data_IF_754098913967
#
_entry.id   IF_754098913967
#
_cell.length_a   1.000
_cell.length_b   1.000
_cell.length_c   1.000
_cell.angle_alpha   90.00
_cell.angle_beta   90.00
_cell.angle_gamma   90.00
#
_symmetry.space_group_name_H-M   'P 1'
#
loop_
_entity.id
_entity.type
_entity.pdbx_description
1 polymer ?
#
# COMPACT_ATOMS: atom_id res chain seq x y z
N UNK A 1 21.77 -12.74 5.81
CA UNK A 1 21.30 -13.40 4.61
C UNK A 1 21.94 -12.74 3.60
N UNK A 2 22.69 -13.72 2.45
CA UNK A 2 23.43 -12.97 0.93
C UNK A 2 22.67 -11.99 0.56
N UNK A 3 23.30 -10.79 0.50
CA UNK A 3 22.76 -9.50 -0.17
C UNK A 3 21.92 -10.11 -1.65
N UNK A 4 22.98 -11.49 -2.15
CA UNK A 4 22.59 -11.22 -3.86
C UNK A 4 21.49 -12.93 -4.02
N UNK A 5 21.29 -13.49 -3.20
CA UNK A 5 20.41 -14.85 -3.38
C UNK A 5 19.45 -14.96 -2.28
N UNK A 6 19.33 -13.63 -1.34
CA UNK A 6 18.40 -14.11 -0.10
C UNK A 6 18.70 -15.11 0.97
N UNK A 7 19.76 -15.97 0.36
CA UNK A 7 19.54 -17.24 0.86
C UNK A 7 20.23 -16.74 2.30
N UNK A 8 19.57 -18.28 3.80
CA UNK A 8 20.36 -18.03 4.70
C UNK A 8 21.48 -18.46 5.03
N UNK A 9 22.21 -17.47 5.53
CA UNK A 9 23.55 -18.00 6.05
C UNK A 9 24.09 -17.76 7.24
N UNK A 10 23.20 -17.57 8.41
CA UNK A 10 23.16 -17.69 9.75
C UNK A 10 21.78 -17.14 10.56
N UNK A 11 21.42 -18.57 11.81
CA UNK A 11 20.28 -18.33 11.82
C UNK A 11 20.54 -18.35 13.40
N UNK A 12 19.85 -17.73 14.10
CA UNK A 12 19.23 -17.87 15.52
C UNK A 12 17.97 -18.08 16.24
N UNK A 13 17.97 -18.12 17.34
CA UNK A 13 16.61 -18.12 18.15
C UNK A 13 16.84 -17.47 19.16
N UNK A 14 15.83 -16.06 19.53
CA UNK A 14 15.70 -15.63 21.34
C UNK A 14 14.66 -16.34 21.57
N UNK A 15 14.65 -15.97 22.76
CA UNK A 15 13.28 -16.49 23.99
C UNK A 15 12.22 -15.45 23.52
N UNK A 16 12.50 -14.86 23.01
CA UNK A 16 11.59 -13.22 23.01
C UNK A 16 11.64 -12.20 21.89
N UNK A 17 10.81 -11.82 21.48
CA UNK A 17 10.71 -10.92 20.33
C UNK A 17 12.32 -9.82 20.00
N UNK A 18 12.78 -9.77 19.11
CA UNK A 18 13.75 -9.09 18.67
C UNK A 18 13.52 -7.55 18.63
N UNK A 19 14.10 -6.67 19.49
CA UNK A 19 13.26 -5.09 19.43
C UNK A 19 14.65 -4.49 19.00
N UNK A 20 15.77 -4.93 18.48
CA UNK A 20 16.42 -4.42 17.53
C UNK A 20 17.85 -5.10 17.30
N UNK A 21 18.50 -4.73 16.43
CA UNK A 21 19.65 -5.15 15.68
C UNK A 21 20.61 -4.03 15.57
N UNK A 22 21.65 -3.99 16.25
CA UNK A 22 22.62 -2.73 15.83
C UNK A 22 24.09 -3.42 15.34
N UNK A 23 24.83 -2.51 14.72
CA UNK A 23 26.22 -2.85 14.42
C UNK A 23 26.94 -2.08 15.26
N UNK A 24 27.92 -2.48 16.34
CA UNK A 24 28.79 -1.87 16.97
C UNK A 24 30.19 -2.50 17.76
N UNK A 25 31.45 -1.58 17.50
CA UNK A 25 32.02 -2.26 18.68
C UNK A 25 32.06 -1.84 20.12
N UNK A 26 31.32 -2.78 20.65
CA UNK A 26 31.28 -3.18 22.23
C UNK A 26 32.27 -3.24 22.91
N UNK A 27 33.23 -3.95 22.53
CA UNK A 27 33.98 -4.58 23.70
C UNK A 27 35.27 -3.79 23.22
N UNK A 28 35.47 -2.61 22.26
CA UNK A 28 36.60 -1.97 22.09
C UNK A 28 37.95 -2.30 21.52
N UNK A 29 37.57 -4.10 20.78
CA UNK A 29 38.50 -4.58 20.11
C UNK A 29 39.00 -4.28 18.83
N UNK A 30 38.48 -3.09 18.29
CA UNK A 30 38.18 -2.41 17.08
C UNK A 30 37.48 -3.17 16.09
N UNK A 31 36.74 -4.53 16.51
CA UNK A 31 35.90 -5.26 15.48
C UNK A 31 34.76 -4.83 15.49
N UNK A 32 33.69 -4.47 14.81
CA UNK A 32 32.20 -4.34 14.89
C UNK A 32 31.48 -5.20 14.92
N UNK A 33 31.06 -5.58 16.22
CA UNK A 33 30.05 -6.82 16.40
C UNK A 33 28.47 -6.44 15.72
N UNK A 34 28.05 -7.59 15.49
CA UNK A 34 26.20 -7.36 15.70
C UNK A 34 25.69 -8.14 16.69
N UNK A 35 24.87 -6.66 17.09
CA UNK A 35 24.41 -6.58 18.91
C UNK A 35 23.04 -6.66 18.46
N UNK A 36 22.40 -7.74 19.02
CA UNK A 36 20.83 -8.34 19.15
C UNK A 36 20.16 -8.33 20.71
N UNK A 37 19.15 -7.01 20.59
CA UNK A 37 18.34 -6.76 21.61
C UNK A 37 17.38 -7.54 21.47
N UNK A 38 16.42 -8.76 22.58
CA UNK A 38 15.39 -8.98 22.75
C UNK A 38 14.32 -7.78 23.72
N UNK A 39 13.31 -7.89 23.40
CA UNK A 39 12.41 -6.52 24.04
C UNK A 39 12.42 -7.41 25.70
N UNK A 40 12.93 -8.48 26.06
CA UNK A 40 12.56 -8.82 27.35
C UNK A 40 14.05 -8.33 28.14
N UNK A 41 15.46 -7.34 26.99
CA UNK A 41 16.21 -6.89 27.69
C UNK A 41 17.96 -8.21 27.50
N UNK A 42 17.38 -9.36 26.96
CA UNK A 42 18.22 -9.87 26.36
C UNK A 42 19.20 -9.41 25.26
N UNK A 43 20.78 -9.07 25.53
CA UNK A 43 21.74 -8.93 24.93
C UNK A 43 22.42 -9.99 24.06
N UNK A 44 22.35 -10.27 22.87
CA UNK A 44 23.99 -10.85 22.74
C UNK A 44 24.74 -10.54 21.44
N UNK A 45 25.92 -10.35 21.67
CA UNK A 45 26.88 -9.67 20.20
C UNK A 45 27.68 -11.07 19.48
N UNK A 46 27.38 -10.41 18.20
CA UNK A 46 27.87 -11.71 17.03
C UNK A 46 29.01 -11.16 16.05
N UNK A 47 29.82 -11.55 16.53
CA UNK A 47 31.61 -11.47 15.58
C UNK A 47 31.41 -12.16 14.13
N UNK A 48 31.81 -11.25 13.27
CA UNK A 48 32.01 -12.05 12.31
C UNK A 48 33.12 -12.56 12.04
N UNK A 49 33.06 -13.96 11.52
CA UNK A 49 33.81 -15.23 11.26
C UNK A 49 35.10 -14.54 10.85
N UNK A 50 35.24 -13.43 10.35
CA UNK A 50 36.22 -13.13 9.50
C UNK A 50 37.51 -12.48 10.31
N UNK A 51 36.92 -12.10 11.55
CA UNK A 51 37.63 -11.43 12.28
C UNK A 51 38.63 -12.57 13.52
N UNK A 52 37.62 -13.56 13.28
CA UNK A 52 38.95 -14.80 14.90
C UNK A 52 39.79 -15.42 13.86
N UNK A 53 41.02 -14.91 14.31
CA UNK A 53 42.31 -15.88 14.30
C UNK A 53 41.92 -17.18 14.52
N UNK A 54 42.82 -17.75 13.41
CA UNK A 54 42.79 -19.48 12.83
C UNK A 54 43.39 -20.34 14.40
N UNK A 55 43.26 -19.83 15.71
CA UNK A 55 43.74 -20.86 16.51
C UNK A 55 42.93 -20.89 17.74
N UNK A 56 41.88 -20.04 18.30
CA UNK A 56 41.04 -20.06 19.11
C UNK A 56 40.05 -21.53 19.01
N UNK A 57 39.36 -21.69 20.17
CA UNK A 57 39.30 -23.27 20.58
C UNK A 57 37.33 -23.42 19.50
N UNK A 58 37.00 -22.76 18.58
CA UNK A 58 35.73 -22.47 17.93
C UNK A 58 36.20 -23.20 16.52
N UNK A 59 37.12 -23.59 16.23
CA UNK A 59 37.64 -23.72 14.75
C UNK A 59 36.97 -25.56 14.45
N UNK A 60 36.20 -25.66 15.22
CA UNK A 60 35.67 -27.45 14.97
C UNK A 60 34.42 -27.17 14.03
N UNK A 61 33.19 -25.97 14.34
CA UNK A 61 32.21 -25.56 13.59
C UNK A 61 32.32 -25.33 12.41
N UNK A 62 33.96 -24.55 11.59
CA UNK A 62 34.04 -24.31 10.06
C UNK A 62 33.84 -25.00 9.14
N UNK A 63 34.47 -27.01 9.55
CA UNK A 63 34.06 -27.70 8.67
C UNK A 63 32.76 -28.39 8.84
N UNK A 64 32.58 -28.65 9.92
CA UNK A 64 30.88 -29.37 9.91
C UNK A 64 29.83 -28.31 9.37
N UNK A 65 30.06 -26.92 9.81
CA UNK A 65 28.85 -26.15 9.23
C UNK A 65 29.13 -25.66 7.59
N UNK A 66 30.47 -25.91 7.23
CA UNK A 66 30.38 -25.55 5.27
C UNK A 66 30.39 -27.04 4.84
N UNK A 67 30.26 -28.31 6.03
CA UNK A 67 29.72 -29.82 5.45
C UNK A 67 28.13 -29.49 5.59
N UNK A 68 27.75 -28.62 6.71
CA UNK A 68 25.90 -29.07 6.74
C UNK A 68 25.52 -28.24 5.33
N UNK A 69 25.82 -27.11 4.88
CA UNK A 69 25.48 -26.33 3.93
C UNK A 69 25.88 -27.02 2.64
N UNK A 70 27.17 -27.55 2.31
CA UNK A 70 26.57 -28.40 1.63
C UNK A 70 25.64 -29.70 1.48
N UNK A 71 25.84 -30.24 2.57
CA UNK A 71 24.66 -31.49 2.55
C UNK A 71 23.08 -31.09 2.14
N UNK A 72 23.00 -29.55 2.85
CA UNK A 72 21.33 -29.04 2.25
C UNK A 72 21.32 -28.98 0.76
N UNK A 73 22.30 -28.42 -0.09
CA UNK A 73 22.57 -28.19 -1.35
C UNK A 73 22.22 -29.73 -1.55
N UNK A 74 23.50 -30.39 -1.61
CA UNK A 74 23.30 -32.13 -2.01
C UNK A 74 21.98 -32.12 -1.95
N UNK A 75 20.93 -32.26 -0.68
CA UNK A 75 19.66 -32.69 -0.72
C UNK A 75 18.75 -32.07 -1.72
N UNK A 76 18.88 -30.93 -1.76
CA UNK A 76 18.43 -30.07 -2.65
C UNK A 76 18.21 -30.18 -4.04
N UNK A 77 19.51 -30.24 -4.14
CA UNK A 77 19.82 -31.21 -5.65
C UNK A 77 19.29 -32.34 -6.07
N UNK A 78 19.19 -33.15 -5.04
CA UNK A 78 18.90 -34.76 -4.73
C UNK A 78 17.27 -34.98 -5.07
N UNK A 79 16.44 -33.62 -4.06
CA UNK A 79 14.93 -33.49 -4.38
C UNK A 79 14.97 -33.26 -5.64
N UNK A 80 15.23 -31.97 -6.15
CA UNK A 80 15.27 -30.85 -7.80
C UNK A 80 15.68 -32.32 -8.75
N UNK A 81 16.49 -33.09 -8.81
CA UNK A 81 16.79 -34.32 -9.16
C UNK A 81 15.62 -35.73 -9.38
N UNK A 82 15.30 -35.37 -8.53
CA UNK A 82 14.03 -36.36 -8.31
C UNK A 82 12.58 -36.12 -8.52
N UNK A 83 12.17 -34.73 -8.51
CA UNK A 83 11.05 -34.21 -9.09
C UNK A 83 11.55 -33.69 -10.65
N UNK A 84 12.34 -33.87 -11.20
CA UNK A 84 12.79 -33.89 -13.05
C UNK A 84 12.47 -35.01 -13.62
N UNK A 85 13.03 -36.28 -12.74
CA UNK A 85 12.33 -38.03 -13.11
C UNK A 85 11.06 -37.74 -13.19
N UNK A 86 10.65 -37.66 -11.55
CA UNK A 86 8.91 -37.73 -11.84
C UNK A 86 8.21 -36.96 -13.33
N UNK A 87 8.84 -35.76 -13.81
CA UNK A 87 8.06 -35.06 -14.65
C UNK A 87 8.70 -35.75 -16.21
N UNK A 88 9.77 -36.69 -16.16
CA UNK A 88 10.18 -37.15 -17.31
C UNK A 88 9.38 -38.49 -17.58
N UNK A 89 9.03 -38.78 -16.65
CA UNK A 89 7.74 -40.33 -16.28
C UNK A 89 6.45 -39.92 -16.81
N UNK A 90 6.38 -38.36 -16.32
CA UNK A 90 4.92 -37.97 -16.49
C UNK A 90 4.78 -37.61 -18.12
N UNK A 91 5.69 -36.87 -18.55
CA UNK A 91 5.69 -36.69 -20.15
C UNK A 91 5.71 -38.41 -20.80
N UNK A 92 6.38 -39.10 -20.69
CA UNK A 92 6.80 -40.15 -21.64
C UNK A 92 5.14 -40.87 -21.04
N UNK A 93 4.41 -41.07 -19.96
CA UNK A 93 3.13 -41.48 -19.65
C UNK A 93 2.18 -40.78 -20.71
N UNK A 94 2.09 -39.17 -20.68
CA UNK A 94 1.38 -38.70 -22.13
C UNK A 94 1.64 -38.90 -23.30
N UNK A 95 2.90 -38.94 -23.52
CA UNK A 95 3.22 -39.20 -25.01
C UNK A 95 2.46 -40.87 -25.55
N UNK A 96 2.52 -42.13 -24.48
CA UNK A 96 2.09 -43.08 -24.62
C UNK A 96 0.62 -43.11 -24.90
N UNK A 97 -0.17 -42.09 -23.51
CA UNK A 97 -1.67 -42.04 -24.35
C UNK A 97 -1.78 -41.40 -25.28
N UNK A 98 -1.24 -40.19 -25.96
CA UNK A 98 -1.56 -39.86 -26.96
C UNK A 98 -1.10 -40.45 -28.35
N UNK A 99 -0.47 -41.41 -28.05
CA UNK A 99 -0.40 -42.27 -29.26
C UNK A 99 -1.14 -43.52 -29.54
N UNK A 100 -1.95 -43.92 -28.81
CA UNK A 100 -3.23 -44.21 -28.25
C UNK A 100 -4.67 -44.07 -29.54
N UNK A 101 -4.78 -44.72 -29.95
CA UNK A 101 -6.08 -44.34 -31.03
C UNK A 101 -7.56 -44.10 -30.55
N UNK A 102 -7.68 -44.30 -29.10
CA UNK A 102 -8.67 -44.33 -28.50
C UNK A 102 -8.31 -43.99 -26.88
N UNK A 103 -8.23 -43.41 -26.09
CA UNK A 103 -8.21 -42.33 -25.16
C UNK A 103 -9.18 -42.88 -23.66
N UNK A 104 -10.04 -43.76 -23.92
CA UNK A 104 -11.15 -43.66 -23.00
C UNK A 104 -11.10 -45.15 -22.46
N UNK A 105 -10.71 -46.27 -23.25
CA UNK A 105 -10.30 -48.11 -22.77
C UNK A 105 -9.38 -48.20 -22.16
N UNK A 106 -8.14 -47.41 -22.00
CA UNK A 106 -6.82 -48.01 -21.27
C UNK A 106 -6.92 -47.57 -19.78
N UNK A 107 -7.67 -46.19 -19.32
CA UNK A 107 -7.74 -45.21 -18.55
C UNK A 107 -8.96 -46.04 -17.41
N UNK A 108 -9.59 -47.49 -18.16
CA UNK A 108 -10.25 -48.10 -16.71
C UNK A 108 -9.74 -48.94 -16.10
N UNK A 109 -8.43 -49.81 -16.29
CA UNK A 109 -7.95 -50.42 -16.00
C UNK A 109 -7.29 -50.70 -14.82
N UNK A 110 -6.87 -48.94 -14.41
CA UNK A 110 -5.74 -48.60 -13.27
C UNK A 110 -6.32 -47.15 -12.57
N UNK A 111 -7.97 -47.27 -11.82
CA UNK A 111 -7.98 -46.80 -11.37
C UNK A 111 -7.95 -45.13 -10.76
N UNK A 112 -8.26 -44.16 -11.48
CA UNK A 112 -8.50 -42.78 -11.06
C UNK A 112 -8.76 -42.37 -12.50
N UNK A 113 -9.96 -41.65 -13.52
CA UNK A 113 -10.13 -41.14 -14.29
C UNK A 113 -8.53 -39.56 -13.91
N UNK A 114 -7.54 -40.02 -14.58
CA UNK A 114 -6.91 -38.82 -14.59
C UNK A 114 -7.46 -37.41 -15.24
N UNK A 115 -7.60 -36.39 -14.47
CA UNK A 115 -7.96 -35.30 -15.42
C UNK A 115 -7.82 -34.70 -16.69
N UNK A 116 -7.86 -35.28 -17.72
CA UNK A 116 -7.13 -34.83 -19.16
C UNK A 116 -7.95 -34.24 -19.90
N UNK A 117 -7.47 -33.18 -19.61
CA UNK A 117 -7.38 -31.97 -20.31
C UNK A 117 -7.08 -32.08 -22.06
N UNK A 118 -7.98 -31.11 -22.89
CA UNK A 118 -7.71 -31.19 -24.30
C UNK A 118 -6.34 -30.38 -23.86
N UNK A 119 -5.20 -29.99 -24.99
CA UNK A 119 -3.59 -30.13 -24.73
C UNK A 119 -3.99 -28.32 -25.33
N UNK A 120 -4.84 -28.01 -26.37
CA UNK A 120 -5.51 -26.60 -26.52
C UNK A 120 -6.01 -25.83 -25.43
N UNK A 121 -6.28 -26.21 -23.98
CA UNK A 121 -6.95 -25.39 -23.44
C UNK A 121 -6.25 -23.92 -22.89
N UNK A 122 -6.52 -22.79 -23.11
CA UNK A 122 -5.41 -21.49 -22.84
C UNK A 122 -6.78 -21.18 -22.43
N UNK A 123 -6.11 -20.16 -21.17
CA UNK A 123 -6.91 -19.25 -20.28
C UNK A 123 -6.45 -17.69 -21.00
N UNK A 124 -7.71 -17.49 -21.23
CA UNK A 124 -8.05 -15.79 -21.33
C UNK A 124 -8.63 -15.10 -20.64
N UNK A 125 -7.94 -13.90 -19.90
CA UNK A 125 -7.97 -13.41 -18.77
C UNK A 125 -8.24 -11.88 -19.23
N UNK A 126 -9.29 -11.19 -19.47
CA UNK A 126 -9.70 -9.75 -19.77
C UNK A 126 -9.98 -8.79 -18.42
N UNK A 127 -9.55 -7.44 -18.42
CA UNK A 127 -10.36 -6.96 -17.65
C UNK A 127 -11.26 -6.13 -17.89
N UNK A 128 -12.95 -6.12 -17.45
CA UNK A 128 -13.43 -5.13 -17.73
C UNK A 128 -14.06 -4.61 -16.34
N UNK A 129 -14.42 -3.03 -16.46
CA UNK A 129 -14.72 -2.67 -15.64
C UNK A 129 -16.63 -2.19 -15.49
N UNK A 130 -17.51 -2.79 -14.21
CA UNK A 130 -18.08 -2.73 -14.12
C UNK A 130 -19.16 -1.17 -13.19
N UNK A 131 -20.30 -0.83 -14.24
CA UNK A 131 -20.03 0.15 -13.58
C UNK A 131 -22.18 -0.10 -13.54
N UNK A 132 -22.49 0.01 -12.54
CA UNK A 132 -23.86 -0.47 -12.08
C UNK A 132 -24.60 0.93 -13.07
N UNK A 133 -25.26 0.67 -14.13
CA UNK A 133 -26.11 2.04 -14.99
C UNK A 133 -27.26 0.76 -15.00
N UNK A 134 -28.49 2.76 -14.21
CA UNK A 134 -29.39 2.42 -13.91
C UNK A 134 -30.66 1.87 -15.18
N UNK A 135 -30.29 0.96 -15.89
CA UNK A 135 -31.55 0.13 -16.66
C UNK A 135 -31.08 -0.62 -17.38
N UNK A 136 -31.64 -1.94 -17.39
CA UNK A 136 -31.74 -3.28 -18.56
C UNK A 136 -31.68 -4.13 -17.94
N UNK A 137 -33.03 -5.08 -17.94
CA UNK A 137 -33.20 -6.23 -17.09
C UNK A 137 -31.99 -7.62 -17.90
N UNK A 138 -31.95 -8.17 -17.23
CA UNK A 138 -31.37 -9.70 -17.12
C UNK A 138 -30.42 -10.79 -15.91
N UNK A 139 -31.27 -10.89 -15.60
CA UNK A 139 -31.45 -12.34 -14.47
C UNK A 139 -30.14 -12.76 -13.85
N UNK A 140 -29.74 -12.35 -12.75
CA UNK A 140 -29.10 -13.29 -11.54
C UNK A 140 -28.76 -12.60 -9.98
N UNK A 141 -29.63 -13.07 -8.99
CA UNK A 141 -29.02 -12.47 -7.75
C UNK A 141 -28.12 -12.47 -7.28
N UNK A 142 -27.45 -10.85 -6.77
CA UNK A 142 -26.42 -10.97 -6.14
C UNK A 142 -26.78 -9.29 -5.61
N UNK A 143 -26.65 -8.94 -4.37
CA UNK A 143 -26.54 -7.87 -4.09
C UNK A 143 -26.18 -6.48 -4.71
N UNK A 144 -26.72 -4.93 -4.99
CA UNK A 144 -25.93 -4.05 -4.75
C UNK A 144 -24.26 -3.76 -4.69
N UNK A 145 -24.04 -4.38 -6.44
CA UNK A 145 -22.31 -4.38 -5.96
C UNK A 145 -21.90 -2.93 -6.07
N UNK A 146 -20.80 -2.32 -5.22
CA UNK A 146 -20.36 -1.37 -5.76
C UNK A 146 -19.46 -1.01 -7.24
N UNK A 147 -19.05 -0.27 -7.73
CA UNK A 147 -18.79 -0.14 -9.21
C UNK A 147 -16.79 -0.61 -9.19
N UNK A 148 -16.63 -1.77 -9.63
CA UNK A 148 -15.72 -2.45 -9.00
C UNK A 148 -15.08 -2.87 -11.13
N UNK A 149 -13.36 -3.18 -10.77
CA UNK A 149 -13.15 -4.10 -12.47
C UNK A 149 -13.28 -5.13 -12.06
N UNK A 150 -14.53 -5.58 -12.93
CA UNK A 150 -13.92 -7.33 -12.41
C UNK A 150 -13.06 -7.97 -13.67
N UNK A 151 -12.32 -9.02 -12.94
CA UNK A 151 -11.24 -9.82 -13.83
C UNK A 151 -11.85 -11.03 -14.15
N UNK A 152 -12.51 -11.33 -15.64
CA UNK A 152 -12.98 -12.26 -16.31
C UNK A 152 -11.99 -13.55 -16.62
N UNK A 153 -11.53 -14.43 -16.25
CA UNK A 153 -11.02 -15.74 -16.35
C UNK A 153 -11.77 -16.68 -17.12
N UNK A 154 -11.82 -17.11 -18.67
CA UNK A 154 -12.62 -17.67 -19.33
C UNK A 154 -11.32 -19.01 -19.69
N UNK A 155 -11.71 -20.36 -19.74
CA UNK A 155 -11.35 -21.09 -20.32
C UNK A 155 -11.75 -21.54 -21.16
N UNK A 156 -10.53 -21.53 -22.47
CA UNK A 156 -11.45 -21.84 -23.95
C UNK A 156 -12.26 -22.94 -24.46
N UNK A 157 -11.75 -23.69 -23.38
CA UNK A 157 -12.81 -25.06 -24.02
C UNK A 157 -14.02 -25.54 -22.67
N UNK A 158 -14.85 -26.44 -22.89
CA UNK A 158 -15.99 -26.64 -22.00
C UNK A 158 -15.44 -27.39 -20.60
N UNK A 159 -14.01 -27.09 -20.35
CA UNK A 159 -13.45 -27.13 -19.19
C UNK A 159 -13.75 -26.36 -18.00
N UNK A 160 -14.37 -26.00 -16.85
CA UNK A 160 -14.60 -25.74 -16.04
C UNK A 160 -13.58 -25.69 -14.86
N UNK A 161 -13.49 -23.81 -13.94
CA UNK A 161 -12.78 -23.47 -13.54
C UNK A 161 -13.15 -23.51 -12.04
N UNK A 162 -12.32 -24.90 -11.83
CA UNK A 162 -13.19 -25.06 -10.12
C UNK A 162 -12.28 -24.30 -8.69
N UNK A 163 -11.36 -23.31 -9.05
CA UNK A 163 -10.42 -22.41 -8.02
C UNK A 163 -9.71 -21.47 -8.95
N UNK A 164 -9.91 -19.84 -8.46
CA UNK A 164 -8.99 -19.05 -8.99
C UNK A 164 -8.04 -18.90 -7.54
N UNK A 165 -6.95 -18.81 -7.68
CA UNK A 165 -5.74 -18.31 -6.55
C UNK A 165 -5.26 -16.88 -6.97
N UNK A 166 -5.58 -15.84 -6.53
CA UNK A 166 -4.71 -14.71 -7.40
C UNK A 166 -3.93 -14.16 -6.56
N UNK A 167 -2.82 -14.28 -6.62
CA UNK A 167 -1.37 -13.40 -5.75
C UNK A 167 -1.55 -11.96 -6.17
N UNK A 168 -1.61 -11.21 -5.26
CA UNK A 168 -1.35 -9.34 -5.28
C UNK A 168 -0.69 -8.75 -4.12
N UNK A 169 0.21 -8.30 -4.49
CA UNK A 169 0.92 -7.49 -2.81
C UNK A 169 -0.20 -6.01 -3.20
N UNK A 170 -0.53 -5.88 -1.93
CA UNK A 170 -1.35 -4.66 -1.08
C UNK A 170 -2.83 -4.51 -1.83
N UNK A 171 -3.59 -5.32 -2.45
CA UNK A 171 -4.95 -5.60 -3.13
C UNK A 171 -5.56 -6.02 -2.80
N UNK A 172 -5.24 -7.38 -1.63
CA UNK A 172 -6.41 -7.84 -0.81
C UNK A 172 -5.65 -7.56 0.45
N UNK A 173 -6.68 -8.22 1.82
CA UNK A 173 -6.53 -8.37 3.26
C UNK A 173 -5.57 -9.66 3.15
N UNK A 174 -4.78 -9.53 2.81
CA UNK A 174 -3.58 -10.74 2.79
C UNK A 174 -2.97 -11.16 1.39
N UNK A 175 -1.64 -11.65 1.28
CA UNK A 175 -1.07 -12.08 -0.27
C UNK A 175 -1.69 -12.69 -1.02
N UNK A 176 -3.24 -13.50 -0.85
CA UNK A 176 -3.98 -14.43 -1.58
C UNK A 176 -5.16 -14.15 -1.62
N UNK A 177 -5.84 -13.99 -2.76
CA UNK A 177 -7.36 -13.92 -2.98
C UNK A 177 -8.10 -15.31 -3.34
N UNK A 178 -8.31 -16.28 -2.97
CA UNK A 178 -9.23 -17.80 -3.34
C UNK A 178 -10.97 -17.50 -3.66
N UNK A 179 -11.21 -17.60 -5.13
CA UNK A 179 -12.54 -17.93 -5.08
C UNK A 179 -12.47 -19.53 -5.28
N UNK A 180 -13.60 -19.79 -4.70
CA UNK A 180 -13.87 -21.35 -5.01
C UNK A 180 -15.40 -21.25 -5.32
N UNK A 181 -15.86 -21.33 -6.43
CA UNK A 181 -17.26 -21.44 -7.06
C UNK A 181 -17.62 -22.70 -6.63
N UNK A 182 -19.19 -22.44 -6.02
CA UNK A 182 -19.91 -23.29 -5.14
C UNK A 182 -20.32 -24.63 -6.45
N UNK A 183 -20.71 -25.77 -6.58
CA UNK A 183 -20.71 -27.31 -7.37
C UNK A 183 -21.59 -26.71 -8.68
N UNK A 184 -22.67 -25.96 -7.81
CA UNK A 184 -23.45 -25.44 -8.77
C UNK A 184 -23.67 -24.03 -9.80
N UNK A 185 -22.54 -23.65 -9.78
CA UNK A 185 -22.23 -22.44 -10.22
C UNK A 185 -20.60 -22.42 -11.15
N UNK A 186 -20.27 -23.79 -11.38
CA UNK A 186 -19.04 -23.87 -12.39
C UNK A 186 -19.40 -23.73 -13.63
N UNK A 187 -18.79 -22.47 -14.02
CA UNK A 187 -18.45 -22.35 -15.46
C UNK A 187 -17.67 -22.43 -15.87
N UNK A 188 -17.36 -22.11 -17.41
CA UNK A 188 -15.81 -22.04 -17.66
C UNK A 188 -15.49 -20.31 -17.63
N UNK A 189 -16.16 -19.32 -16.92
CA UNK A 189 -16.05 -18.19 -17.35
C UNK A 189 -16.38 -18.16 -15.22
N UNK A 190 -14.72 -17.16 -15.01
CA UNK A 190 -14.96 -16.86 -13.75
C UNK A 190 -14.88 -15.37 -13.26
N UNK A 191 -15.84 -14.42 -13.01
CA UNK A 191 -15.73 -13.27 -12.47
C UNK A 191 -15.06 -12.74 -11.16
N UNK A 192 -13.69 -12.02 -11.52
CA UNK A 192 -13.62 -11.71 -9.90
C UNK A 192 -13.49 -10.16 -9.91
N UNK A 193 -13.96 -9.53 -8.51
CA UNK A 193 -14.22 -8.14 -8.49
C UNK A 193 -13.15 -7.80 -7.44
N UNK A 194 -12.67 -7.20 -8.50
CA UNK A 194 -11.07 -6.14 -8.00
C UNK A 194 -11.25 -4.75 -7.37
N UNK A 195 -11.13 -4.74 -6.54
CA UNK A 195 -11.46 -2.78 -5.75
C UNK A 195 -9.92 -2.56 -5.45
N UNK A 196 -8.84 -2.13 -5.96
CA UNK A 196 -8.09 -1.62 -5.69
C UNK A 196 -7.97 -0.27 -4.18
N UNK A 197 -7.50 -0.10 -2.95
CA UNK A 197 -7.42 1.00 -1.84
C UNK A 197 -6.65 1.96 -2.70
N UNK A 198 -5.73 1.76 -3.55
CA UNK A 198 -4.49 2.93 -3.51
C UNK A 198 -4.62 2.96 -5.45
N UNK A 199 -3.86 4.24 -6.10
CA UNK A 199 -3.56 4.44 -7.66
C UNK A 199 -2.22 3.68 -8.00
N UNK A 200 -2.11 2.13 -7.27
CA UNK A 200 -0.58 1.66 -7.64
C UNK A 200 -0.76 0.38 -8.66
N UNK A 201 -0.12 0.45 -9.78
CA UNK A 201 0.37 -0.25 -10.39
C UNK A 201 0.52 -2.00 -9.55
N UNK A 202 0.16 -3.26 -10.13
CA UNK A 202 -0.11 -4.49 -9.24
C UNK A 202 0.14 -5.34 -10.13
N UNK A 203 1.30 -6.36 -9.82
CA UNK A 203 0.95 -7.35 -11.18
C UNK A 203 0.66 -8.57 -10.08
N UNK A 204 -1.13 -8.93 -11.17
CA UNK A 204 -1.39 -10.01 -10.33
C UNK A 204 -0.73 -11.51 -10.95
N UNK A 205 -0.27 -12.46 -10.08
CA UNK A 205 -0.52 -13.92 -10.57
C UNK A 205 -1.25 -14.22 -10.52
N UNK A 206 -2.24 -14.71 -11.26
CA UNK A 206 -3.66 -15.92 -11.39
C UNK A 206 -2.86 -17.51 -11.65
N UNK A 207 -3.47 -18.29 -10.32
CA UNK A 207 -3.26 -19.53 -10.35
C UNK A 207 -5.00 -20.01 -10.99
N UNK A 208 -5.15 -20.39 -11.88
CA UNK A 208 -6.34 -21.18 -12.04
C UNK A 208 -6.82 -22.49 -12.38
N UNK A 209 -7.63 -23.37 -11.65
CA UNK A 209 -7.41 -24.52 -11.15
C UNK A 209 -8.54 -25.21 -12.57
N UNK A 210 -8.23 -25.52 -13.82
CA UNK A 210 -8.79 -25.80 -14.45
C UNK A 210 -9.18 -27.72 -14.15
N UNK A 211 -10.35 -28.28 -14.77
CA UNK A 211 -10.71 -29.73 -15.03
C UNK A 211 -11.79 -29.99 -15.28
N UNK A 212 -12.30 -30.86 -14.89
CA UNK A 212 -13.62 -31.42 -15.05
C UNK A 212 -14.68 -31.66 -13.63
N UNK A 213 -16.07 -31.00 -13.69
CA UNK A 213 -16.58 -30.70 -12.54
C UNK A 213 -16.70 -32.34 -11.40
N UNK A 214 -16.11 -33.86 -12.33
CA UNK A 214 -16.33 -34.78 -11.29
C UNK A 214 -14.46 -35.44 -10.89
N UNK A 215 -13.61 -34.54 -11.36
CA UNK A 215 -12.55 -34.77 -11.36
C UNK A 215 -11.77 -34.55 -10.18
N UNK A 216 -10.50 -35.37 -9.24
CA UNK A 216 -10.07 -35.39 -8.29
C UNK A 216 -8.61 -34.74 -8.54
N UNK A 217 -7.94 -34.39 -9.65
CA UNK A 217 -6.89 -33.78 -10.15
C UNK A 217 -7.22 -32.52 -10.92
N UNK A 218 -6.62 -31.34 -10.87
CA UNK A 218 -7.21 -30.33 -12.11
C UNK A 218 -5.77 -29.73 -12.03
N UNK A 219 -5.16 -29.16 -13.42
CA UNK A 219 -3.85 -28.83 -13.78
C UNK A 219 -4.27 -26.78 -13.59
N UNK A 220 -3.31 -26.69 -12.94
CA UNK A 220 -2.97 -25.42 -12.33
C UNK A 220 -2.79 -24.38 -13.86
N UNK A 221 -3.01 -23.51 -14.23
CA UNK A 221 -2.92 -22.64 -15.34
C UNK A 221 -2.52 -21.01 -14.62
N UNK A 222 -1.05 -20.94 -14.29
CA UNK A 222 -0.90 -19.46 -13.99
C UNK A 222 -0.16 -18.98 -15.68
N UNK A 223 -1.33 -17.47 -14.88
CA UNK A 223 -1.40 -16.40 -15.67
C UNK A 223 -0.70 -15.04 -15.04
N UNK A 224 -0.04 -14.15 -15.58
CA UNK A 224 1.07 -13.12 -14.77
C UNK A 224 0.00 -12.18 -15.25
N UNK A 225 -0.65 -11.42 -15.30
CA UNK A 225 -1.20 -9.62 -15.13
C UNK A 225 -1.35 -8.55 -15.02
N UNK A 226 -0.59 -7.33 -15.35
CA UNK A 226 -0.59 -6.08 -14.92
C UNK A 226 -1.88 -5.05 -15.00
N UNK A 227 -2.22 -5.46 -13.56
CA UNK A 227 -3.08 -3.70 -13.42
C UNK A 227 -2.47 -2.53 -13.95
N UNK A 228 -2.60 -1.82 -14.73
CA UNK A 228 -2.09 -0.59 -14.15
C UNK A 228 -2.56 0.59 -13.17
N UNK A 229 -1.69 1.56 -12.97
CA UNK A 229 -1.74 2.18 -12.29
C UNK A 229 -3.32 2.69 -11.42
N UNK A 230 -4.07 3.43 -12.94
CA UNK A 230 -5.66 4.10 -12.81
C UNK A 230 -6.19 2.86 -13.32
N UNK A 231 -6.10 1.62 -12.98
CA UNK A 231 -7.44 1.20 -13.29
C UNK A 231 -8.42 1.38 -13.15
N UNK A 232 -9.11 2.11 -11.81
CA UNK A 232 -10.47 2.64 -11.48
C UNK A 232 -11.13 3.41 -12.15
N UNK A 233 -10.28 4.62 -13.31
CA UNK A 233 -11.12 5.41 -14.21
C UNK A 233 -11.31 4.87 -15.40
N UNK A 234 -12.63 4.27 -15.66
CA UNK A 234 -13.45 4.39 -16.66
C UNK A 234 -13.35 5.72 -17.99
N UNK A 235 -13.41 5.67 -18.89
CA UNK A 235 -13.49 6.29 -19.79
C UNK A 235 -15.00 6.98 -19.86
N UNK A 236 -15.36 8.14 -19.62
CA UNK A 236 -16.92 8.39 -19.68
C UNK A 236 -17.32 9.37 -20.87
N UNK A 237 -17.79 9.58 -22.35
CA UNK A 237 -18.23 10.45 -22.91
C UNK A 237 -18.02 11.77 -22.28
N UNK A 238 -17.74 13.04 -22.58
CA UNK A 238 -17.59 14.27 -22.53
C UNK A 238 -18.63 15.07 -21.88
N UNK A 239 -19.86 14.59 -21.78
CA UNK A 239 -21.16 15.18 -21.53
C UNK A 239 -21.71 15.34 -20.07
N UNK A 240 -20.88 14.64 -19.07
CA UNK A 240 -21.23 14.62 -17.60
C UNK A 240 -21.15 15.79 -16.70
N UNK A 241 -22.20 16.75 -15.86
CA UNK A 241 -22.16 17.45 -15.39
C UNK A 241 -22.09 15.97 -13.63
N UNK A 242 -21.15 16.53 -13.13
CA UNK A 242 -20.68 17.81 -12.83
C UNK A 242 -19.14 18.34 -13.07
N UNK A 243 -18.88 19.71 -13.15
CA UNK A 243 -17.30 20.27 -13.57
C UNK A 243 -16.90 20.10 -12.12
N UNK A 244 -15.34 19.60 -12.02
CA UNK A 244 -14.74 19.83 -11.02
C UNK A 244 -14.23 21.34 -10.81
N UNK A 245 -14.40 21.76 -9.75
CA UNK A 245 -13.53 23.08 -9.57
C UNK A 245 -12.05 23.46 -9.17
N UNK A 246 -11.38 21.92 -9.01
CA UNK A 246 -10.32 21.93 -8.86
C UNK A 246 -9.78 21.94 -10.15
N UNK A 247 -8.79 22.90 -10.77
CA UNK A 247 -7.63 22.72 -12.13
C UNK A 247 -6.47 23.03 -11.30
N UNK A 248 -5.22 22.41 -12.78
CA UNK A 248 -4.40 22.48 -12.54
C UNK A 248 -3.66 22.19 -13.47
N UNK A 249 -2.67 23.28 -13.52
CA UNK A 249 -2.38 23.56 -14.86
C UNK A 249 -0.72 23.90 -15.26
N UNK A 250 0.11 23.11 -16.21
CA UNK A 250 0.98 22.76 -16.41
C UNK A 250 1.84 22.52 -17.71
N UNK A 251 2.96 23.03 -18.08
CA UNK A 251 3.42 23.12 -19.50
C UNK A 251 4.31 21.68 -19.37
N UNK A 252 4.03 21.03 -20.48
CA UNK A 252 4.46 20.02 -21.12
C UNK A 252 4.93 19.77 -22.44
N UNK A 253 6.65 19.81 -22.49
CA UNK A 253 7.06 20.10 -24.08
C UNK A 253 7.55 19.16 -25.06
N UNK A 254 5.86 18.01 -24.89
CA UNK A 254 6.47 16.91 -25.54
C UNK A 254 5.16 16.36 -26.76
N UNK A 255 5.15 15.65 -27.56
CA UNK A 255 4.16 15.49 -28.85
C UNK A 255 3.01 14.48 -28.04
N UNK A 256 1.60 14.89 -28.52
CA UNK A 256 0.12 14.44 -28.25
C UNK A 256 0.78 12.49 -28.14
N UNK A 257 0.94 12.08 -29.45
CA UNK A 257 1.41 10.69 -28.61
C UNK A 257 2.19 9.66 -27.77
N UNK A 258 3.19 10.77 -27.40
CA UNK A 258 3.65 10.06 -26.04
C UNK A 258 3.13 10.19 -25.10
N UNK A 259 1.71 11.00 -24.87
CA UNK A 259 0.79 11.18 -24.25
C UNK A 259 -0.37 10.28 -24.31
N UNK A 260 -0.39 10.03 -25.53
CA UNK A 260 -1.35 8.72 -25.25
C UNK A 260 -1.03 6.98 -25.73
N UNK A 261 0.43 7.27 -25.34
CA UNK A 261 1.12 6.02 -24.97
C UNK A 261 1.31 5.86 -23.85
N UNK A 262 1.48 7.41 -22.93
CA UNK A 262 1.37 6.82 -21.66
C UNK A 262 -0.18 6.68 -20.88
N UNK A 263 -1.15 7.68 -21.44
CA UNK A 263 -2.51 7.53 -21.28
C UNK A 263 -2.76 5.29 -21.23
N UNK A 264 -2.57 5.01 -22.52
CA UNK A 264 -2.88 3.88 -22.45
C UNK A 264 -2.27 2.66 -21.60
N UNK A 265 -0.63 2.67 -21.67
CA UNK A 265 -0.01 2.06 -20.32
C UNK A 265 -0.67 2.49 -18.81
N UNK A 266 -1.05 3.72 -18.31
CA UNK A 266 -1.39 4.40 -17.15
C UNK A 266 -2.92 4.22 -16.52
N UNK A 267 -3.67 3.84 -18.16
CA UNK A 267 -5.10 3.56 -17.78
C UNK A 267 -5.62 2.16 -18.51
N UNK A 268 -6.65 1.81 -17.91
CA UNK A 268 -6.95 1.06 -18.56
C UNK A 268 -8.29 1.66 -20.00
N UNK A 269 -7.45 2.16 -21.01
CA UNK A 269 -8.25 2.88 -22.04
C UNK A 269 -8.38 1.98 -23.12
N UNK A 270 -9.12 1.25 -23.39
CA UNK A 270 -9.68 0.45 -24.47
C UNK A 270 -9.68 1.40 -25.26
N UNK A 271 -8.88 0.97 -27.26
CA UNK A 271 -8.73 1.66 -28.05
C UNK A 271 -10.41 2.30 -28.91
N UNK A 272 -11.19 3.52 -28.05
CA UNK A 272 -11.89 3.38 -28.61
C UNK A 272 -11.93 5.01 -29.32
N UNK A 273 -11.78 5.18 -30.67
CA UNK A 273 -11.74 5.99 -31.73
C UNK A 273 -12.21 7.22 -31.72
N UNK A 274 -12.47 7.45 -30.37
CA UNK A 274 -13.79 9.17 -30.88
C UNK A 274 -12.83 10.11 -29.46
N UNK A 275 -11.73 9.91 -29.18
CA UNK A 275 -11.21 10.68 -28.32
C UNK A 275 -9.72 11.56 -28.39
N UNK A 276 -9.01 10.75 -29.74
CA UNK A 276 -8.33 11.77 -30.96
C UNK A 276 -8.89 12.70 -31.38
N UNK A 277 -9.38 13.62 -31.24
CA UNK A 277 -9.83 14.78 -32.32
C UNK A 277 -7.84 15.80 -31.95
N UNK A 278 -7.77 15.18 -33.57
CA UNK A 278 -6.29 16.34 -34.27
C UNK A 278 -7.23 17.66 -34.14
N UNK A 279 -6.57 18.64 -33.36
CA UNK A 279 -5.04 19.10 -32.75
C UNK A 279 -5.47 18.82 -30.68
N UNK A 280 -6.71 18.65 -30.25
CA UNK A 280 -6.52 18.37 -29.00
C UNK A 280 -6.84 16.94 -28.58
N UNK A 281 -6.42 16.57 -27.52
CA UNK A 281 -6.39 15.38 -26.39
C UNK A 281 -7.74 16.37 -25.31
N UNK A 282 -9.26 15.97 -25.06
CA UNK A 282 -9.56 15.66 -24.36
C UNK A 282 -10.34 14.54 -23.89
N UNK A 283 -10.19 13.87 -22.43
CA UNK A 283 -10.57 12.92 -22.24
C UNK A 283 -11.12 13.10 -20.83
N UNK A 284 -12.43 12.21 -20.53
CA UNK A 284 -13.20 12.59 -19.32
C UNK A 284 -13.16 11.21 -18.90
N UNK A 285 -12.83 10.51 -17.57
CA UNK A 285 -12.52 9.58 -16.76
C UNK A 285 -13.78 10.03 -15.83
N UNK A 286 -14.36 8.77 -15.62
CA UNK A 286 -14.93 9.04 -14.06
C UNK A 286 -14.30 8.26 -13.20
N UNK A 287 -14.11 8.14 -12.18
CA UNK A 287 -13.36 7.20 -10.50
C UNK A 287 -14.60 7.01 -10.57
N UNK A 288 -14.54 4.88 -10.17
CA UNK A 288 -15.32 4.21 -9.87
C UNK A 288 -15.26 4.22 -8.32
N UNK A 289 -13.93 4.54 -7.66
CA UNK A 289 -14.30 5.15 -5.96
C UNK A 289 -15.48 6.13 -5.78
N UNK A 290 -15.36 7.37 -6.39
CA UNK A 290 -15.67 8.35 -5.35
C UNK A 290 -16.70 9.00 -6.31
N UNK A 291 -17.29 8.80 -7.51
CA UNK A 291 -17.96 8.58 -8.60
C UNK A 291 -17.37 10.34 -9.33
N UNK A 292 -16.38 10.66 -8.66
CA UNK A 292 -16.35 12.16 -9.72
C UNK A 292 -15.21 11.90 -10.79
N UNK A 293 -15.66 13.08 -11.87
CA UNK A 293 -15.26 13.18 -13.09
C UNK A 293 -13.86 13.64 -12.63
N UNK A 294 -13.11 13.24 -13.60
CA UNK A 294 -11.42 13.29 -13.82
C UNK A 294 -11.70 14.22 -15.51
N UNK A 295 -11.00 15.33 -15.49
CA UNK A 295 -10.70 15.72 -16.98
C UNK A 295 -9.44 15.91 -17.14
N UNK A 296 -9.02 15.36 -18.45
CA UNK A 296 -7.36 15.57 -19.10
C UNK A 296 -7.69 16.07 -20.50
N UNK A 297 -7.17 17.40 -20.60
CA UNK A 297 -7.04 18.63 -21.82
C UNK A 297 -5.33 18.81 -22.15
N UNK A 298 -5.32 18.56 -23.27
CA UNK A 298 -4.06 18.63 -23.61
C UNK A 298 -4.16 19.73 -25.15
N UNK A 299 -3.25 20.78 -24.99
CA UNK A 299 -3.59 21.62 -25.98
C UNK A 299 -2.19 22.13 -26.59
N UNK A 300 -1.84 21.16 -27.71
CA UNK A 300 -0.30 21.34 -28.18
C UNK A 300 -0.32 22.23 -28.80
N UNK A 301 -1.32 23.14 -29.28
CA UNK A 301 -1.17 24.23 -29.77
C UNK A 301 -1.13 25.84 -29.22
N UNK A 302 -1.08 25.70 -27.30
CA UNK A 302 -0.54 26.43 -26.89
C UNK A 302 0.64 26.06 -25.83
N UNK A 303 2.23 25.81 -26.56
CA UNK A 303 3.01 25.32 -25.71
C UNK A 303 3.15 24.08 -25.08
N UNK A 304 2.12 23.28 -25.33
CA UNK A 304 2.30 22.09 -24.51
C UNK A 304 1.33 21.91 -23.08
N UNK A 305 0.62 23.19 -23.14
CA UNK A 305 -0.31 23.43 -21.99
C UNK A 305 -1.27 21.93 -21.86
N UNK A 306 -0.79 21.41 -20.51
CA UNK A 306 -1.68 20.23 -19.72
C UNK A 306 -2.67 20.42 -18.24
N UNK A 307 -4.07 20.49 -18.79
CA UNK A 307 -5.00 20.81 -18.05
C UNK A 307 -5.81 19.64 -17.20
N UNK A 308 -5.36 19.41 -15.69
CA UNK A 308 -6.22 18.42 -15.34
C UNK A 308 -7.23 19.47 -14.98
N UNK A 309 -8.26 18.76 -14.52
CA UNK A 309 -9.93 18.97 -13.85
C UNK A 309 -9.91 17.97 -13.00
N UNK A 310 -9.93 18.26 -11.84
CA UNK A 310 -10.28 17.52 -10.97
C UNK A 310 -10.42 18.21 -9.18
N UNK A 311 -11.80 17.29 -8.48
CA UNK A 311 -11.69 17.96 -7.09
C UNK A 311 -10.62 17.67 -6.31
N UNK A 312 -9.68 16.13 -6.33
CA UNK A 312 -8.95 15.52 -5.86
C UNK A 312 -7.79 15.98 -6.00
N UNK A 313 -6.80 16.25 -5.08
CA UNK A 313 -5.22 16.75 -5.07
C UNK A 313 -4.10 15.43 -5.12
N UNK A 314 -4.72 14.63 -4.75
CA UNK A 314 -3.93 13.02 -4.37
C UNK A 314 -3.96 12.37 -5.78
N UNK A 315 -5.07 12.70 -6.26
CA UNK A 315 -5.13 11.84 -7.87
C UNK A 315 -4.25 12.88 -9.05
N UNK A 316 -4.41 14.05 -8.83
CA UNK A 316 -3.76 15.19 -9.66
C UNK A 316 -2.29 15.17 -9.47
N UNK A 317 -2.02 14.92 -8.10
CA UNK A 317 -0.45 14.65 -7.92
C UNK A 317 0.08 13.50 -8.56
N UNK A 318 -0.57 12.16 -8.25
CA UNK A 318 0.12 11.25 -8.70
C UNK A 318 0.16 10.91 -10.21
N UNK A 319 -1.34 11.42 -10.92
CA UNK A 319 -1.05 11.78 -12.67
C UNK A 319 0.11 12.34 -12.96
N UNK A 320 0.17 13.63 -12.02
CA UNK A 320 1.50 14.34 -12.57
C UNK A 320 2.78 13.89 -11.99
N UNK A 321 2.89 13.14 -11.21
CA UNK A 321 4.38 12.10 -10.77
C UNK A 321 4.55 11.22 -12.10
N UNK A 322 3.42 10.16 -12.51
CA UNK A 322 3.44 9.02 -13.31
C UNK A 322 4.00 10.02 -14.94
N UNK A 323 3.42 10.93 -15.16
CA UNK A 323 3.32 11.50 -16.26
C UNK A 323 4.88 11.98 -16.17
N UNK A 324 5.51 12.70 -15.49
CA UNK A 324 6.86 13.42 -15.23
C UNK A 324 7.73 12.03 -15.36
N UNK A 325 7.66 10.66 -14.55
CA UNK A 325 8.36 10.06 -14.37
C UNK A 325 8.29 8.91 -16.05
N UNK A 326 6.90 9.43 -16.65
CA UNK A 326 7.58 8.80 -18.12
C UNK A 326 8.05 9.23 -19.03
N UNK A 327 8.12 10.56 -19.00
CA UNK A 327 8.78 11.45 -20.10
C UNK A 327 9.69 11.92 -19.25
N UNK A 328 10.78 11.77 -17.95
CA UNK A 328 12.16 12.11 -17.67
C UNK A 328 11.96 13.56 -17.68
N UNK A 329 10.99 14.57 -17.03
CA UNK A 329 11.02 15.77 -16.55
C UNK A 329 11.96 15.65 -15.00
N UNK A 330 12.82 16.32 -14.89
CA UNK A 330 13.54 16.68 -13.90
C UNK A 330 12.80 18.09 -12.52
N UNK A 331 12.15 19.01 -13.59
CA UNK A 331 11.70 19.78 -12.81
C UNK A 331 10.71 20.45 -13.37
N UNK A 332 8.93 20.63 -13.09
CA UNK A 332 7.76 20.76 -13.19
C UNK A 332 7.60 21.76 -11.86
N UNK A 333 7.08 23.24 -12.97
CA UNK A 333 5.97 24.05 -11.87
C UNK A 333 4.73 24.02 -12.17
N UNK A 334 3.44 24.08 -11.61
CA UNK A 334 2.78 23.64 -11.64
C UNK A 334 1.97 24.93 -10.72
N UNK A 335 0.72 25.55 -11.68
CA UNK A 335 -0.77 26.58 -11.09
C UNK A 335 -1.71 25.22 -10.62
N UNK A 336 -1.49 25.31 -9.52
CA UNK A 336 -3.16 24.61 -9.03
C UNK A 336 -4.40 25.29 -8.12
N UNK A 337 -5.36 25.20 -8.67
CA UNK A 337 -6.27 26.11 -7.98
C UNK A 337 -7.33 25.12 -7.12
N UNK A 338 -7.55 24.95 -6.04
CA UNK A 338 -8.41 23.77 -5.41
C UNK A 338 -9.19 25.20 -4.13
N UNK A 339 -10.22 25.49 -4.34
CA UNK A 339 -10.60 26.17 -3.64
C UNK A 339 -11.37 25.80 -2.21
N UNK A 340 -11.71 24.68 -2.83
CA UNK A 340 -13.00 23.87 -1.65
C UNK A 340 -11.41 23.39 -0.19
N UNK A 341 -10.21 22.81 -0.83
CA UNK A 341 -9.33 22.20 0.01
C UNK A 341 -8.60 23.58 0.87
N UNK A 342 -8.66 24.48 0.27
CA UNK A 342 -7.66 25.53 0.71
C UNK A 342 -8.89 26.18 1.70
N UNK A 343 -10.00 26.41 1.51
CA UNK A 343 -10.90 26.73 2.68
C UNK A 343 -10.76 25.73 3.97
N UNK A 344 -10.89 24.29 3.76
CA UNK A 344 -10.80 23.20 4.80
C UNK A 344 -9.54 23.44 5.38
N UNK A 345 -8.61 23.66 4.83
CA UNK A 345 -6.73 23.80 5.42
C UNK A 345 -7.18 25.27 6.25
N UNK A 346 -7.82 26.51 5.93
CA UNK A 346 -7.92 27.46 6.37
C UNK A 346 -8.63 27.04 7.83
N UNK A 347 -9.45 26.87 7.85
CA UNK A 347 -10.37 26.63 9.34
C UNK A 347 -9.66 25.25 9.82
N UNK A 348 -8.76 24.35 9.51
CA UNK A 348 -7.83 23.77 10.30
C UNK A 348 -7.01 24.40 10.97
N UNK A 349 -6.24 25.67 10.48
CA UNK A 349 -5.38 26.31 10.60
C UNK A 349 -5.90 27.15 12.08
N UNK A 350 -7.14 27.88 11.62
CA UNK A 350 -7.95 28.40 13.09
C UNK A 350 -7.96 27.36 14.14
N UNK A 351 -8.65 26.20 14.07
CA UNK A 351 -8.67 25.42 14.99
C UNK A 351 -7.12 24.85 15.90
N UNK A 352 -6.56 24.63 14.95
CA UNK A 352 -4.75 24.62 15.76
C UNK A 352 -4.74 25.51 16.39
N UNK A 353 -4.73 26.88 16.00
CA UNK A 353 -4.83 28.26 17.24
C UNK A 353 -5.04 27.93 18.10
N UNK A 354 -6.42 27.68 18.13
CA UNK A 354 -7.27 27.66 19.42
C UNK A 354 -6.93 26.30 19.84
N UNK A 355 -6.63 25.20 19.52
CA UNK A 355 -6.07 24.01 20.30
C UNK A 355 -4.85 24.15 21.28
N UNK A 356 -3.95 25.20 20.61
CA UNK A 356 -2.56 25.97 21.32
C UNK A 356 -2.95 26.78 22.30
N UNK A 357 -3.94 27.34 22.15
CA UNK A 357 -4.19 28.33 23.80
C UNK A 357 -5.05 27.42 24.37
N UNK A 358 -5.64 26.29 24.09
CA UNK A 358 -6.19 25.82 25.54
C UNK A 358 -5.25 24.72 25.66
N UNK A 359 -4.49 24.29 25.57
CA UNK A 359 -3.41 23.56 25.77
C UNK A 359 -2.30 24.03 26.86
N UNK A 360 -1.74 25.44 26.23
CA UNK A 360 -1.15 26.34 27.24
C UNK A 360 -2.00 26.84 28.63
N UNK A 361 -3.07 26.79 28.67
CA UNK A 361 -4.10 27.24 29.26
C UNK A 361 -4.31 25.90 30.88
N UNK A 362 -4.59 24.59 30.20
CA UNK A 362 -4.56 23.80 30.59
C UNK A 362 -2.64 22.92 31.61
N UNK A 363 -1.89 23.24 30.51
CA UNK A 363 -0.71 22.97 31.07
C UNK A 363 -0.37 24.34 32.39
N UNK A 364 -0.56 25.29 31.96
CA UNK A 364 -0.73 26.12 33.54
C UNK A 364 -1.20 25.73 35.10
N UNK A 365 -2.62 25.68 34.71
CA UNK A 365 -3.52 25.03 35.33
C UNK A 365 -3.37 23.91 36.32
N UNK A 366 -2.33 22.59 35.13
CA UNK A 366 -2.13 21.54 35.74
C UNK A 366 -0.47 21.70 36.59
N UNK A 367 0.17 22.32 36.25
CA UNK A 367 1.80 22.71 37.03
C UNK A 367 1.38 23.26 38.42
N UNK A 368 0.26 24.54 38.45
CA UNK A 368 0.01 24.77 39.43
C UNK A 368 -0.72 23.70 40.68
N UNK A 369 -1.68 22.97 40.23
CA UNK A 369 -2.08 22.19 40.70
C UNK A 369 -0.94 20.66 41.29
N UNK A 370 0.00 20.34 40.13
CA UNK A 370 0.94 19.55 40.65
C UNK A 370 1.91 20.20 41.66
N UNK A 371 1.98 21.67 41.96
CA UNK A 371 2.63 22.16 43.11
C UNK A 371 1.98 22.39 44.25
N UNK A 372 0.82 22.76 44.31
CA UNK A 372 -0.17 22.12 45.05
C UNK A 372 0.01 20.96 46.31
N UNK A 373 -0.24 20.01 44.82
CA UNK A 373 0.34 18.60 45.40
C UNK A 373 1.01 18.31 46.19
N UNK A 374 2.46 18.41 46.04
CA UNK A 374 3.63 18.35 46.21
C UNK A 374 3.46 19.23 47.60
N UNK A 375 2.88 20.04 47.90
CA UNK A 375 2.68 21.24 49.28
C UNK A 375 2.09 20.19 49.96
N UNK A 376 0.87 19.79 49.58
CA UNK A 376 0.01 18.79 50.71
C UNK A 376 0.59 17.92 51.00
N UNK A 377 1.20 16.97 50.55
CA UNK A 377 1.88 16.06 50.55
C UNK A 377 3.15 16.40 51.66
N UNK A 378 4.06 17.10 51.85
CA UNK A 378 4.66 17.44 52.89
C UNK A 378 4.14 18.04 53.86
N UNK A 379 2.79 18.36 54.03
CA UNK A 379 1.86 19.13 55.32
C UNK A 379 1.48 18.05 55.38
N UNK A 380 0.76 17.06 54.97
CA UNK A 380 0.44 15.55 55.30
C UNK A 380 1.22 14.51 55.81
N UNK A 381 2.30 15.26 55.52
CA UNK A 381 3.12 13.82 56.26
C UNK A 381 3.88 14.37 57.67
N UNK A 382 3.85 16.41 57.69
CA UNK A 382 4.43 16.86 58.93
C UNK A 382 2.92 16.66 60.00
N UNK A 383 1.59 16.25 59.46
CA UNK A 383 0.97 16.48 60.86
C UNK A 383 0.79 14.88 60.78
N UNK A 384 1.43 14.07 59.93
CA UNK A 384 1.37 12.52 60.26
C UNK A 384 2.99 12.34 61.31
N UNK A 385 4.12 13.16 61.31
CA UNK A 385 4.88 12.99 62.21
C UNK A 385 4.58 14.04 63.43
N UNK A 386 3.68 14.68 63.68
CA UNK A 386 3.29 15.24 65.00
C UNK A 386 2.23 14.56 65.81
N UNK A 387 1.53 13.75 64.90
CA UNK A 387 0.65 12.50 65.35
C UNK A 387 -1.28 13.25 65.43
N UNK A 388 -1.06 14.43 64.51
CA UNK A 388 -2.27 15.01 64.40
C UNK A 388 -3.31 14.38 63.07
N UNK A 389 -3.70 14.00 63.60
CA UNK A 389 -5.01 13.49 62.89
C UNK A 389 -6.02 13.80 62.09
N UNK A 390 -6.02 14.87 62.82
CA UNK A 390 -7.29 15.75 62.11
C UNK A 390 -7.05 16.25 61.10
N UNK A 391 -5.40 17.33 60.68
CA UNK A 391 -5.08 18.19 59.98
C UNK A 391 -4.66 17.19 58.68
N UNK A 392 -3.91 15.84 59.68
CA UNK A 392 -3.97 14.60 58.04
C UNK A 392 -4.98 14.52 57.19
N UNK A 393 -6.22 14.38 58.00
CA UNK A 393 -7.31 13.74 57.40
C UNK A 393 -7.73 14.98 56.49
N UNK A 394 -7.57 16.26 56.86
CA UNK A 394 -8.06 17.42 55.97
C UNK A 394 -7.09 17.53 54.68
N UNK A 395 -5.64 17.51 54.85
CA UNK A 395 -4.84 17.18 53.85
C UNK A 395 -5.06 16.37 53.36
N UNK A 396 -5.35 15.07 53.05
CA UNK A 396 -5.88 13.67 51.80
C UNK A 396 -7.02 14.26 51.76
N UNK A 397 -7.67 14.56 51.96
CA UNK A 397 -8.87 15.13 51.34
C UNK A 397 -9.16 16.02 50.43
N UNK A 398 -8.58 17.19 50.84
CA UNK A 398 -7.35 18.00 49.89
C UNK A 398 -6.84 17.37 48.44
N UNK A 399 -5.95 16.25 49.07
CA UNK A 399 -5.07 15.97 47.92
C UNK A 399 -6.03 14.72 46.96
N UNK A 400 -7.12 14.14 47.47
CA UNK A 400 -8.15 13.51 47.01
C UNK A 400 -9.04 14.58 45.45
N UNK A 401 -9.57 15.41 46.47
CA UNK A 401 -10.18 16.21 45.44
C UNK A 401 -9.42 16.78 44.35
N UNK A 402 -8.01 17.41 44.51
CA UNK A 402 -6.84 17.96 43.45
C UNK A 402 -6.48 16.82 42.73
N UNK A 403 -5.96 15.71 43.42
CA UNK A 403 -6.01 14.61 42.43
C UNK A 403 -7.25 14.00 41.58
N UNK A 404 -8.51 14.13 42.06
CA UNK A 404 -9.54 13.80 41.06
C UNK A 404 -9.91 14.94 39.85
N UNK A 405 -9.20 16.26 40.10
CA UNK A 405 -9.48 17.53 39.22
C UNK A 405 -8.11 17.51 38.48
N UNK A 406 -6.94 16.91 38.42
CA UNK A 406 -6.19 16.89 37.62
C UNK A 406 -6.23 15.48 37.18
N UNK A 407 -6.64 14.42 37.36
CA UNK A 407 -7.35 13.41 36.15
C UNK A 407 -8.20 14.05 35.29
N UNK A 408 -9.53 14.85 35.82
CA UNK A 408 -10.16 15.24 34.44
C UNK A 408 -9.22 16.29 33.57
N UNK A 409 -8.82 16.91 34.41
CA UNK A 409 -7.78 17.88 33.49
C UNK A 409 -6.58 17.44 32.11
N UNK A 410 -6.02 16.20 32.90
CA UNK A 410 -5.36 15.18 32.07
C UNK A 410 -5.74 14.70 30.87
N UNK A 411 -7.36 14.20 31.07
CA UNK A 411 -8.43 13.74 30.09
C UNK A 411 -8.25 14.40 29.38
N UNK A 412 -8.86 15.78 29.83
CA UNK A 412 -9.20 17.15 28.36
C UNK A 412 -7.78 17.36 27.87
N UNK A 413 -6.56 17.63 28.44
CA UNK A 413 -5.16 18.05 27.89
C UNK A 413 -4.96 16.72 26.92
N UNK A 414 -5.39 15.42 26.89
CA UNK A 414 -5.10 14.21 26.06
C UNK A 414 -5.79 14.13 25.57
N UNK A 415 -6.94 14.48 25.39
CA UNK A 415 -8.19 14.67 24.19
C UNK A 415 -7.95 15.61 23.31
N UNK A 416 -7.93 17.08 23.81
CA UNK A 416 -6.97 18.22 23.12
C UNK A 416 -6.11 18.21 22.20
N UNK A 417 -4.93 16.89 23.13
CA UNK A 417 -3.46 16.71 22.27
C UNK A 417 -3.46 15.64 20.77
N UNK A 418 -4.55 14.59 21.05
CA UNK A 418 -4.87 13.83 20.17
C UNK A 418 -5.64 14.68 18.70
N UNK A 419 -6.50 15.63 19.32
CA UNK A 419 -7.21 16.26 18.59
C UNK A 419 -6.23 17.41 17.39
N UNK A 420 -5.32 18.23 18.42
CA UNK A 420 -4.14 18.30 17.93
C UNK A 420 -3.28 17.99 16.89
N UNK A 421 -2.96 17.05 17.10
CA UNK A 421 -1.89 15.69 16.58
C UNK A 421 -2.59 15.82 15.40
N UNK A 422 -3.81 15.54 15.47
CA UNK A 422 -5.16 15.33 14.08
C UNK A 422 -4.97 16.16 13.37
N UNK A 423 -5.16 17.47 13.38
CA UNK A 423 -4.96 18.47 12.68
C UNK A 423 -3.83 18.67 12.44
N UNK A 424 -2.64 18.69 12.91
CA UNK A 424 -0.97 19.08 12.05
C UNK A 424 -0.82 18.03 11.10
N UNK A 425 -1.90 16.77 11.15
CA UNK A 425 -1.32 15.45 10.77
C UNK A 425 -1.74 15.66 9.11
N UNK A 426 -3.17 16.56 9.40
CA UNK A 426 -4.08 17.03 8.03
C UNK A 426 -3.42 18.57 7.43
N UNK A 427 -3.01 19.36 8.34
CA UNK A 427 -2.10 19.91 7.47
C UNK A 427 -0.62 19.88 6.90
N UNK A 428 0.43 19.01 7.76
CA UNK A 428 1.30 18.52 6.74
C UNK A 428 1.31 17.56 5.54
N UNK A 429 0.00 16.63 5.57
CA UNK A 429 -0.81 16.60 4.80
C UNK A 429 -0.94 17.23 3.21
N UNK A 430 -1.82 17.83 3.50
CA UNK A 430 -2.24 19.26 2.45
C UNK A 430 -0.83 19.91 2.23
N UNK A 431 0.42 19.94 2.91
CA UNK A 431 1.46 20.35 2.22
C UNK A 431 2.43 19.17 1.35
N UNK A 432 2.10 18.15 1.80
CA UNK A 432 3.08 17.44 0.82
C UNK A 432 2.16 16.82 -0.14
N UNK A 433 0.98 16.86 -0.31
CA UNK A 433 -0.05 17.07 -1.11
C UNK A 433 0.35 17.79 -2.17
N UNK A 434 0.22 19.17 -1.87
CA UNK A 434 0.20 20.07 -2.71
C UNK A 434 1.47 19.60 -3.16
N UNK A 435 2.69 19.76 -2.82
CA UNK A 435 4.35 19.28 -2.81
C UNK A 435 4.12 18.61 -3.81
N UNK A 436 3.84 17.07 -4.00
CA UNK A 436 3.01 16.09 -4.42
C UNK A 436 2.76 16.85 -6.18
N UNK A 437 1.99 17.28 -6.38
CA UNK A 437 1.78 18.44 -8.10
C UNK A 437 3.07 18.65 -8.24
N UNK A 438 4.14 19.19 -8.07
CA UNK A 438 5.46 19.39 -8.62
C UNK A 438 6.56 18.47 -8.74
N UNK A 439 7.34 18.71 -9.49
CA UNK A 439 8.51 17.71 -9.77
C UNK A 439 9.94 18.63 -9.42
N UNK A 440 10.78 17.79 -8.87
CA UNK A 440 12.23 18.46 -8.53
C UNK A 440 12.28 19.37 -7.61
N UNK A 441 13.03 20.52 -7.98
CA UNK A 441 13.85 21.41 -7.15
C UNK A 441 12.14 22.61 -6.76
N UNK A 442 11.28 22.53 -7.61
CA UNK A 442 10.19 23.29 -7.02
C UNK A 442 9.39 22.42 -6.42
N UNK A 443 9.29 21.50 -5.86
CA UNK A 443 8.72 21.06 -4.52
C UNK A 443 9.60 20.88 -3.18
N UNK A 444 10.68 21.05 -2.99
CA UNK A 444 11.59 21.28 -2.27
C UNK A 444 11.36 22.53 -1.56
N UNK A 445 11.37 23.80 -2.44
CA UNK A 445 11.07 25.07 -2.59
C UNK A 445 10.16 25.62 -2.04
N UNK A 446 8.81 24.71 -2.70
CA UNK A 446 7.61 24.86 -1.78
C UNK A 446 7.00 24.54 -0.60
N UNK A 447 8.17 22.96 0.25
CA UNK A 447 7.56 22.48 1.22
C UNK A 447 8.63 23.34 2.17
N UNK A 448 9.79 24.28 2.07
CA UNK A 448 10.55 25.28 2.77
C UNK A 448 9.52 26.39 3.21
N UNK A 449 9.03 27.18 2.01
CA UNK A 449 8.15 28.05 1.86
C UNK A 449 7.01 27.87 2.61
N UNK A 450 6.26 26.69 2.28
CA UNK A 450 5.15 26.17 3.59
C UNK A 450 5.83 26.52 5.02
N UNK A 451 6.66 25.59 5.12
CA UNK A 451 7.43 25.46 6.40
C UNK A 451 7.45 26.78 7.02
N UNK A 452 8.09 27.57 6.57
CA UNK A 452 8.36 28.99 6.63
C UNK A 452 7.34 29.80 7.10
N UNK A 453 6.41 29.96 6.22
CA UNK A 453 4.76 30.89 6.32
C UNK A 453 3.92 30.19 7.56
N UNK A 454 4.29 29.05 8.19
CA UNK A 454 3.54 28.34 9.14
C UNK A 454 4.20 29.04 10.40
N UNK A 455 6.29 28.77 10.21
CA UNK A 455 6.66 29.59 11.15
C UNK A 455 6.07 30.83 11.58
N UNK A 456 5.70 31.93 10.45
CA UNK A 456 5.80 33.69 10.39
C UNK A 456 3.86 33.35 10.46
N UNK A 457 3.14 32.27 10.80
CA UNK A 457 1.65 32.71 10.97
C UNK A 457 0.91 33.48 9.62
N UNK A 458 1.75 33.39 8.74
CA UNK A 458 0.90 34.12 7.26
C UNK A 458 0.49 33.15 6.59
N UNK A 459 -1.02 32.78 7.16
CA UNK A 459 -1.93 32.09 6.62
C UNK A 459 -2.44 32.10 4.88
N UNK A 460 -2.34 33.96 4.67
CA UNK A 460 -2.66 34.36 3.35
C UNK A 460 -1.43 33.95 2.29
N UNK A 461 -0.21 33.83 2.87
CA UNK A 461 1.16 33.56 2.29
C UNK A 461 1.11 32.48 1.66
N UNK A 462 0.65 31.37 2.77
CA UNK A 462 0.88 30.16 2.51
C UNK A 462 -0.26 29.63 1.41
N UNK A 463 -1.52 30.00 1.50
CA UNK A 463 -2.40 29.59 0.27
C UNK A 463 -1.49 30.15 -0.42
N UNK A 464 -1.29 31.29 -1.06
CA UNK A 464 -0.49 32.00 -2.32
C UNK A 464 0.56 30.98 -2.69
N UNK A 465 1.47 30.86 -1.76
CA UNK A 465 2.83 29.73 -2.32
C UNK A 465 2.17 28.73 -3.15
N UNK A 466 0.88 27.66 -1.90
CA UNK A 466 0.40 26.56 -2.73
C UNK A 466 -0.15 26.36 -3.76
N UNK A 467 -0.87 27.94 -4.27
CA UNK A 467 -1.78 28.08 -5.35
C UNK A 467 -0.69 28.51 -7.02
N UNK A 468 0.10 29.40 -6.47
CA UNK A 468 1.37 29.50 -7.97
C UNK A 468 2.39 28.99 -7.35
N UNK A 469 3.06 28.40 -7.20
CA UNK A 469 4.89 28.39 -6.22
C UNK A 469 4.90 29.44 -5.36
N UNK A 470 6.18 28.78 -5.20
CA UNK A 470 7.61 30.36 -4.57
C UNK A 470 7.51 30.95 -5.85
N UNK A 471 7.51 32.08 -5.84
CA UNK A 471 7.90 32.94 -6.66
C UNK A 471 9.59 33.66 -5.96
#
# INVERSE_FOLDING_TARGET
>A
RRSKTGEVVYKDSFGSHVAGIVQADYRGDGNVELICCSVDGEVRGYLSASTVQPGGVGGAGREEWAGQDHWKQLESLAQRKQNLLLELRNFEASEKVSRSKDPLSEISQGGQPMGVIPAGTLLRTEFSAFLPDGGGGGGGGGGKLAPHIELSVEATNDTVIRAVVIFAEGLFEGESHIIHPPSGKLGSCVKVPLLPDKDLAVDLSIQAFVGHPTSTQFHVFEATRRLPQFSLYIPCPLATEPHPQGRVAFNVPERLETVTGWLNDSFMYGAGEDSVLTPYLHVAFLSLRSSFPLILSFKPAQNGAFTIETDDLDLAGDIIQSLASYVGLTDLSVTASFPQQMKELRDVLEQVEELHKIRQKLSAEMADNSALIRNLVVRAEDARIMNDMGNMKKAYFQLYELNKDLMLGYNIRSNNHLELLECLRIVNQAIQKTGNLRVGKPKAQLIAACRAAIKNKDNDTLIKTMMNGAS
#
